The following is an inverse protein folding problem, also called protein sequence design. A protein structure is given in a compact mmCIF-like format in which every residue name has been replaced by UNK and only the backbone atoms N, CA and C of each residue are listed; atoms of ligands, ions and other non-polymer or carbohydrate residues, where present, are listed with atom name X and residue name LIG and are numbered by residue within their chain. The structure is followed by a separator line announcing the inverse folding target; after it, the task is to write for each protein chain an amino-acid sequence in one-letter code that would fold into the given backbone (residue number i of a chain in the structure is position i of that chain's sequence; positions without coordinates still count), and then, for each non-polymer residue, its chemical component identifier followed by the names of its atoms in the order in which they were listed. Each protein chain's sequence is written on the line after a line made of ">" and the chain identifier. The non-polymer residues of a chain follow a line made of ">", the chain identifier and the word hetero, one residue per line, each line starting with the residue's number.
data_IF_596232007594
#
_entry.id   IF_596232007594
#
_cell.length_a   1.000
_cell.length_b   1.000
_cell.length_c   1.000
_cell.angle_alpha   90.00
_cell.angle_beta   90.00
_cell.angle_gamma   90.00
#
_symmetry.space_group_name_H-M   'P 1'
#
loop_
_entity.id
_entity.type
_entity.pdbx_description
1 polymer ?
#
# COMPACT_ATOMS: atom_id res chain seq x y z
N UNK A 1 -21.53 3.24 1.03
CA UNK A 1 -22.14 1.99 0.62
C UNK A 1 -21.57 1.60 -0.68
N UNK A 2 -21.02 0.36 -0.22
CA UNK A 2 -20.17 -0.57 -1.44
C UNK A 2 -20.78 -0.74 -2.70
N UNK A 3 -20.18 -0.29 -3.86
CA UNK A 3 -21.18 -0.89 -5.46
C UNK A 3 -21.28 -2.06 -5.66
N UNK A 4 -21.85 -2.39 -6.59
CA UNK A 4 -22.29 -4.09 -7.51
C UNK A 4 -20.99 -3.84 -8.27
N UNK A 5 -20.48 -2.91 -8.60
CA UNK A 5 -18.98 -2.98 -9.46
C UNK A 5 -17.47 -3.10 -8.49
N UNK A 6 -17.77 -2.60 -7.11
CA UNK A 6 -16.89 -2.78 -6.36
C UNK A 6 -16.42 -4.95 -5.98
N UNK A 7 -18.39 -5.13 -5.73
CA UNK A 7 -18.02 -6.30 -5.36
C UNK A 7 -17.59 -7.62 -6.44
N UNK A 8 -17.83 -7.09 -7.57
CA UNK A 8 -17.44 -7.54 -8.95
C UNK A 8 -15.77 -7.73 -9.28
N UNK A 9 -15.71 -6.75 -8.58
CA UNK A 9 -13.85 -6.38 -8.75
C UNK A 9 -12.94 -7.10 -8.26
N UNK A 10 -13.36 -7.10 -6.70
CA UNK A 10 -12.81 -7.95 -5.71
C UNK A 10 -13.51 -9.81 -5.88
N UNK A 11 -14.53 -10.16 -6.86
CA UNK A 11 -14.27 -11.52 -6.52
C UNK A 11 -14.08 -11.48 -8.27
N UNK A 12 -13.46 -10.74 -9.12
CA UNK A 12 -13.30 -11.34 -10.08
C UNK A 12 -11.71 -10.60 -10.60
N UNK A 13 -10.90 -11.66 -10.19
CA UNK A 13 -9.31 -11.06 -10.22
C UNK A 13 -9.18 -10.21 -11.82
N UNK A 14 -9.64 -10.66 -12.69
CA UNK A 14 -9.08 -10.68 -14.20
C UNK A 14 -9.81 -9.30 -14.41
N UNK A 15 -10.80 -8.84 -13.98
CA UNK A 15 -11.49 -7.79 -13.63
C UNK A 15 -11.02 -6.24 -13.11
N UNK A 16 -10.32 -6.96 -11.49
CA UNK A 16 -9.37 -6.29 -10.86
C UNK A 16 -8.32 -5.79 -11.35
N UNK A 17 -7.69 -6.68 -11.88
CA UNK A 17 -5.86 -6.37 -12.75
C UNK A 17 -6.80 -5.62 -13.76
N UNK A 18 -7.59 -5.42 -14.43
CA UNK A 18 -7.80 -4.71 -15.77
C UNK A 18 -8.17 -2.75 -15.45
N UNK A 19 -8.77 -3.20 -14.16
CA UNK A 19 -9.33 -1.94 -13.94
C UNK A 19 -8.11 -1.15 -13.06
N UNK A 20 -7.33 -1.49 -12.24
CA UNK A 20 -5.83 -1.13 -12.03
C UNK A 20 -4.73 -1.32 -13.15
N UNK A 21 -4.49 -1.80 -14.04
CA UNK A 21 -4.16 -1.37 -15.35
C UNK A 21 -4.71 0.10 -15.94
N UNK A 22 -5.53 0.17 -15.96
CA UNK A 22 -6.01 0.90 -16.85
C UNK A 22 -6.03 2.29 -16.06
N UNK A 23 -6.26 2.42 -14.84
CA UNK A 23 -5.87 3.57 -13.66
C UNK A 23 -4.80 3.79 -13.42
N UNK A 24 -3.72 2.74 -13.06
CA UNK A 24 -2.63 3.21 -13.41
C UNK A 24 -1.68 3.77 -15.05
N UNK A 25 -2.70 3.77 -15.89
CA UNK A 25 -2.00 4.23 -17.13
C UNK A 25 -1.52 5.84 -16.97
N UNK A 26 -2.60 6.68 -16.29
CA UNK A 26 -2.44 8.17 -15.81
C UNK A 26 -0.86 8.25 -15.44
N UNK A 27 -0.04 7.48 -14.46
CA UNK A 27 0.99 7.27 -14.03
C UNK A 27 2.60 6.50 -14.54
N UNK A 28 2.16 6.10 -16.04
CA UNK A 28 2.76 5.74 -16.94
C UNK A 28 2.88 3.84 -16.90
N UNK A 29 1.93 3.51 -16.36
CA UNK A 29 1.53 2.12 -16.14
C UNK A 29 1.61 1.41 -14.72
N UNK A 30 1.14 0.31 -14.87
CA UNK A 30 1.13 -0.65 -13.73
C UNK A 30 2.65 -1.02 -13.13
N UNK A 31 3.57 -1.08 -14.34
CA UNK A 31 4.93 -1.63 -13.71
C UNK A 31 5.74 -0.57 -13.05
N UNK A 32 5.65 0.81 -13.90
CA UNK A 32 5.87 2.39 -12.81
C UNK A 32 5.71 2.47 -11.94
N UNK A 33 3.87 2.43 -11.39
CA UNK A 33 3.41 2.36 -10.38
C UNK A 33 3.75 2.18 -9.06
N UNK A 34 3.99 0.34 -9.61
CA UNK A 34 4.06 -0.54 -8.67
C UNK A 34 5.54 -0.11 -8.04
N UNK A 35 6.34 0.69 -8.79
CA UNK A 35 7.61 0.80 -8.48
C UNK A 35 7.86 2.38 -7.99
N UNK A 36 6.71 3.35 -7.69
CA UNK A 36 7.16 4.22 -7.61
C UNK A 36 7.53 4.94 -6.09
N UNK A 37 7.05 3.97 -5.33
CA UNK A 37 6.98 3.75 -4.11
C UNK A 37 8.61 3.63 -3.29
N UNK A 38 9.00 3.01 -4.16
CA UNK A 38 10.37 2.53 -4.05
C UNK A 38 11.68 3.23 -4.50
N UNK A 39 11.27 4.51 -5.24
CA UNK A 39 11.80 5.28 -6.02
C UNK A 39 12.71 5.99 -5.19
N UNK A 40 14.38 5.75 -5.16
CA UNK A 40 15.15 6.80 -4.33
C UNK A 40 15.28 6.01 -3.27
N UNK A 41 14.75 5.07 -2.64
CA UNK A 41 15.50 3.47 -1.87
C UNK A 41 16.92 2.88 -2.09
N UNK A 42 17.14 3.25 -0.81
CA UNK A 42 18.57 1.52 -1.62
C UNK A 42 18.02 0.65 -0.94
N UNK A 43 17.76 -0.33 -1.83
CA UNK A 43 17.48 -1.35 -1.35
C UNK A 43 18.59 -2.68 -1.95
N UNK A 44 19.08 -3.71 -1.13
CA UNK A 44 19.61 -4.91 -1.71
C UNK A 44 19.57 -5.99 -1.63
N UNK A 45 20.19 -7.33 -2.08
CA UNK A 45 19.17 -8.57 -1.72
C UNK A 45 18.95 -8.93 -0.03
N UNK A 46 19.72 -8.27 0.78
CA UNK A 46 19.99 -8.65 2.20
C UNK A 46 18.62 -7.46 2.96
N UNK A 47 18.03 -6.61 1.91
CA UNK A 47 17.09 -6.11 2.81
C UNK A 47 15.70 -6.55 2.97
N UNK A 48 15.21 -6.62 4.48
CA UNK A 48 14.22 -6.92 5.19
C UNK A 48 13.15 -6.16 4.83
N UNK A 49 12.30 -6.92 3.83
CA UNK A 49 10.97 -6.28 3.49
C UNK A 49 9.45 -6.80 3.81
N UNK A 50 8.99 -5.84 4.21
CA UNK A 50 7.12 -6.18 4.53
C UNK A 50 6.35 -5.56 3.17
N UNK A 51 5.91 -6.33 2.56
CA UNK A 51 4.84 -6.00 2.19
C UNK A 51 3.48 -5.75 2.51
N UNK A 52 2.96 -4.92 3.23
CA UNK A 52 2.06 -5.10 4.08
C UNK A 52 0.79 -4.83 3.09
N UNK A 53 -0.31 -5.72 3.77
CA UNK A 53 -1.58 -5.46 2.85
C UNK A 53 -1.10 -6.11 1.04
N UNK A 54 -0.46 -6.99 0.97
CA UNK A 54 0.28 -7.49 -0.45
C UNK A 54 -0.87 -7.91 -1.46
N UNK A 55 -2.26 -8.19 -0.77
CA UNK A 55 -3.10 -9.06 -1.44
C UNK A 55 -2.60 -10.12 -2.62
N UNK A 56 -2.69 -10.27 -3.91
CA UNK A 56 -2.44 -10.95 -4.70
C UNK A 56 -1.02 -11.32 -4.95
N UNK A 57 -0.33 -9.91 -4.17
CA UNK A 57 1.14 -9.85 -4.70
C UNK A 57 1.75 -9.21 -6.11
N UNK A 58 0.83 -8.03 -6.15
CA UNK A 58 1.22 -7.56 -7.34
C UNK A 58 2.34 -6.93 -7.47
N UNK A 59 2.42 -6.22 -5.94
CA UNK A 59 4.06 -5.23 -5.76
C UNK A 59 4.98 -6.43 -5.38
N UNK A 60 4.26 -7.40 -3.85
CA UNK A 60 5.72 -8.41 -3.78
C UNK A 60 6.67 -8.97 -4.98
N UNK A 61 6.13 -9.11 -6.21
CA UNK A 61 6.60 -9.65 -7.22
C UNK A 61 7.46 -8.66 -7.78
N UNK A 62 7.39 -7.23 -7.60
CA UNK A 62 8.71 -6.48 -8.10
C UNK A 62 9.51 -6.57 -6.92
N UNK A 63 8.99 -6.17 -5.56
CA UNK A 63 10.29 -6.38 -4.27
C UNK A 63 10.77 -7.43 -4.46
N UNK A 64 10.88 -8.80 -4.58
CA UNK A 64 11.24 -9.93 -4.86
C UNK A 64 12.70 -9.71 -6.36
N UNK A 65 12.48 -9.36 -6.81
CA UNK A 65 13.97 -8.83 -7.36
C UNK A 65 14.70 -7.59 -7.15
N UNK A 66 14.51 -6.99 -5.95
CA UNK A 66 15.50 -6.38 -5.49
C UNK A 66 16.10 -7.13 -4.09
N UNK A 67 15.12 -7.72 -3.77
CA UNK A 67 15.40 -8.75 -1.82
C UNK A 67 14.95 -9.68 -2.30
N UNK A 68 16.06 -10.70 -1.33
CA UNK A 68 15.56 -12.25 -1.33
C UNK A 68 14.79 -12.59 0.15
N UNK A 69 14.81 -11.05 1.32
CA UNK A 69 13.86 -11.28 2.37
C UNK A 69 12.60 -10.79 1.77
N UNK A 70 11.26 -10.45 1.23
CA UNK A 70 10.48 -10.09 1.14
C UNK A 70 9.32 -11.07 1.88
N UNK A 71 8.52 -10.39 3.14
CA UNK A 71 7.42 -11.34 3.54
C UNK A 71 6.17 -10.25 2.77
N UNK A 72 4.91 -11.21 2.36
CA UNK A 72 3.71 -10.51 2.08
C UNK A 72 2.81 -10.58 3.26
N UNK A 73 2.20 -9.78 3.91
CA UNK A 73 1.04 -9.51 4.84
C UNK A 73 -0.18 -9.78 4.24
N UNK A 74 -1.54 -10.05 4.13
CA UNK A 74 -2.72 -9.87 3.94
C UNK A 74 -3.97 -10.63 4.79
N UNK A 75 -5.12 -10.19 5.07
CA UNK A 75 -5.87 -10.75 5.89
C UNK A 75 -6.71 -11.62 4.81
N UNK A 76 -6.46 -12.07 3.65
CA UNK A 76 -6.84 -12.71 2.88
C UNK A 76 -6.58 -13.67 2.53
N UNK A 77 -6.84 -15.30 2.86
CA UNK A 77 -6.52 -16.56 2.60
C UNK A 77 -6.67 -16.52 1.07
N UNK A 78 -7.83 -15.85 0.72
CA UNK A 78 -7.63 -16.43 -0.87
C UNK A 78 -6.83 -15.19 -2.06
N UNK A 79 -6.34 -14.13 -1.17
CA UNK A 79 -5.86 -13.28 -1.68
C UNK A 79 -4.23 -13.71 -1.39
N UNK A 80 -3.87 -14.55 -0.20
CA UNK A 80 -2.82 -14.82 0.07
C UNK A 80 -2.32 -16.21 -0.68
N UNK A 81 -3.49 -17.64 -1.19
CA UNK A 81 -3.31 -18.52 -1.95
C UNK A 81 -3.31 -18.21 -3.75
N UNK A 82 -3.28 -16.49 -3.72
CA UNK A 82 -2.69 -16.29 -5.13
C UNK A 82 -1.61 -15.60 -5.48
N UNK A 83 -1.10 -14.72 -4.03
CA UNK A 83 0.08 -14.28 -4.09
C UNK A 83 1.31 -15.50 -4.16
N UNK A 84 1.37 -16.49 -3.26
CA UNK A 84 1.69 -17.71 -3.03
C UNK A 84 2.50 -18.39 -4.28
N UNK A 85 0.82 -18.57 -5.12
CA UNK A 85 0.96 -18.60 -6.95
C UNK A 85 1.73 -17.73 -7.73
N UNK A 86 1.81 -17.02 -7.81
CA UNK A 86 2.48 -15.44 -8.10
C UNK A 86 4.20 -15.99 -7.95
N UNK A 87 3.96 -15.46 -6.45
CA UNK A 87 5.99 -15.06 -6.05
C UNK A 87 5.80 -15.96 -5.64
N UNK A 88 6.55 -17.65 -5.08
CA UNK A 88 6.59 -19.05 -4.69
C UNK A 88 7.80 -18.22 -3.59
N UNK A 89 8.66 -17.68 -4.00
CA UNK A 89 9.94 -17.37 -3.48
C UNK A 89 9.57 -16.46 -2.47
N UNK A 90 8.83 -15.39 -2.04
CA UNK A 90 8.30 -14.73 -1.09
C UNK A 90 7.40 -15.48 0.05
N UNK A 91 8.15 -15.17 1.18
CA UNK A 91 7.40 -15.50 2.46
C UNK A 91 5.98 -15.15 2.59
N UNK A 92 4.70 -15.38 3.29
CA UNK A 92 3.56 -15.29 3.17
C UNK A 92 3.18 -15.03 5.15
N UNK A 93 2.34 -14.37 5.62
CA UNK A 93 1.24 -14.14 7.00
C UNK A 93 0.10 -13.89 6.47
N UNK A 94 -0.76 -14.75 7.23
CA UNK A 94 -1.91 -14.38 7.24
C UNK A 94 -2.68 -13.75 8.81
N UNK A 95 -2.92 -12.30 8.43
CA UNK A 95 -3.31 -11.21 9.68
C UNK A 95 -3.57 -10.10 9.49
N UNK A 96 -4.38 -9.49 10.42
CA UNK A 96 -4.84 -8.10 10.18
C UNK A 96 -3.37 -7.32 10.45
N UNK A 97 -3.34 -6.15 9.43
CA UNK A 97 -2.73 -5.02 9.47
C UNK A 97 -2.30 -4.08 10.73
N UNK A 98 -3.47 -4.29 11.54
CA UNK A 98 -3.13 -3.45 13.40
C UNK A 98 -2.48 -5.03 14.11
N UNK A 99 -2.37 -5.57 14.17
CA UNK A 99 -1.88 -6.67 14.60
C UNK A 99 -0.59 -7.62 13.92
N UNK A 100 0.19 -6.92 13.88
CA UNK A 100 1.85 -7.37 12.51
C UNK A 100 2.26 -8.68 14.00
N UNK A 101 2.36 -9.86 13.22
CA UNK A 101 2.60 -11.13 13.42
C UNK A 101 4.24 -11.46 13.77
N UNK A 102 4.91 -10.02 14.03
CA UNK A 102 6.61 -9.74 13.84
C UNK A 102 7.08 -9.14 15.16
N UNK A 103 8.26 -9.68 15.40
CA UNK A 103 8.93 -8.97 16.35
C UNK A 103 9.50 -7.31 16.01
N UNK A 104 9.59 -6.80 17.16
CA UNK A 104 10.07 -5.33 17.54
C UNK A 104 11.33 -5.07 16.28
N UNK A 105 11.78 -3.91 15.59
CA UNK A 105 12.80 -3.85 14.90
C UNK A 105 13.06 -4.48 13.83
N UNK A 106 12.38 -5.49 13.19
CA UNK A 106 12.48 -6.55 12.26
C UNK A 106 12.90 -6.10 10.32
N UNK A 107 11.88 -5.38 10.08
CA UNK A 107 12.50 -4.66 8.64
C UNK A 107 13.11 -3.74 8.57
N UNK A 108 13.55 -3.35 7.44
CA UNK A 108 14.49 -2.41 7.01
C UNK A 108 13.49 -1.71 5.96
N UNK A 109 12.59 -2.43 5.14
CA UNK A 109 11.62 -1.55 4.76
C UNK A 109 10.32 -2.16 4.83
N UNK A 110 9.09 -1.28 5.33
CA UNK A 110 7.72 -1.87 5.23
C UNK A 110 6.71 -0.63 4.23
N UNK A 111 6.71 -0.97 2.96
CA UNK A 111 5.53 -0.83 2.39
C UNK A 111 4.61 -1.25 1.79
N UNK A 112 3.67 -0.56 1.85
CA UNK A 112 2.13 -0.48 1.44
C UNK A 112 1.75 0.16 0.30
N UNK A 113 0.75 -0.23 -1.26
CA UNK A 113 -0.02 0.05 -1.84
C UNK A 113 -1.13 0.22 -1.84
N UNK A 114 -1.62 1.09 -2.24
CA UNK A 114 -3.13 0.99 -2.39
C UNK A 114 -4.19 0.33 -1.72
N UNK A 115 -4.21 0.62 -0.05
CA UNK A 115 -4.79 -0.01 1.03
C UNK A 115 -4.86 0.63 2.20
N UNK A 116 -4.35 1.84 2.34
CA UNK A 116 -4.77 2.17 3.67
C UNK A 116 -5.71 3.92 3.54
N UNK A 117 -6.29 3.68 2.21
CA UNK A 117 -8.10 4.42 2.23
C UNK A 117 -8.95 3.45 2.29
N UNK A 118 -8.76 2.04 2.45
CA UNK A 118 -9.45 1.18 3.07
C UNK A 118 -10.10 1.15 4.43
N UNK A 119 -8.70 1.66 5.25
CA UNK A 119 -9.00 1.58 6.88
C UNK A 119 -9.81 2.91 7.25
N UNK A 120 -10.12 2.85 8.55
CA UNK A 120 -10.87 3.76 9.30
C UNK A 120 -9.72 4.45 10.11
N UNK A 121 -10.14 5.62 10.33
CA UNK A 121 -8.92 6.45 10.99
C UNK A 121 -8.08 5.91 12.05
N UNK A 122 -9.47 5.44 13.20
CA UNK A 122 -8.50 4.52 14.35
C UNK A 122 -7.93 3.81 13.94
N UNK A 123 -8.13 2.51 12.81
CA UNK A 123 -7.03 1.47 12.14
C UNK A 123 -6.21 2.05 11.88
N UNK A 124 -5.79 2.81 10.64
CA UNK A 124 -4.85 4.09 10.20
C UNK A 124 -4.13 4.24 11.41
N UNK A 125 -4.45 4.86 12.14
CA UNK A 125 -3.05 4.92 13.64
C UNK A 125 -2.72 3.27 14.20
N UNK A 126 -3.58 2.53 14.26
CA UNK A 126 -3.11 1.18 15.03
C UNK A 126 -2.12 0.68 13.88
N UNK A 127 -2.78 0.95 12.40
CA UNK A 127 -1.64 0.14 11.56
C UNK A 127 -0.21 1.22 11.38
N UNK A 128 -0.61 2.24 11.46
CA UNK A 128 0.84 3.20 11.70
C UNK A 128 1.76 2.95 13.08
N UNK A 129 1.21 2.78 14.44
CA UNK A 129 2.01 2.17 15.67
C UNK A 129 2.32 0.96 15.20
N UNK A 130 1.90 -0.29 14.44
CA UNK A 130 2.36 -1.69 14.32
C UNK A 130 3.59 -1.32 13.53
N UNK A 131 3.57 -0.33 12.22
CA UNK A 131 4.45 -0.23 11.57
C UNK A 131 6.01 0.24 11.89
N UNK A 132 5.63 1.09 12.67
CA UNK A 132 6.77 1.81 13.25
C UNK A 132 7.58 0.78 13.97
N UNK A 133 6.84 0.11 14.75
CA UNK A 133 7.00 -0.96 15.90
C UNK A 133 8.11 -2.30 15.29
N UNK A 134 7.17 -2.65 13.82
CA UNK A 134 8.36 -3.63 13.14
C UNK A 134 9.75 -3.23 12.42
N UNK A 135 9.57 -1.66 12.54
CA UNK A 135 10.16 -1.04 11.62
C UNK A 135 11.66 -0.51 12.18
N UNK A 136 12.99 -1.05 11.84
CA UNK A 136 13.98 -1.08 12.70
C UNK A 136 14.51 0.36 12.41
N UNK A 137 15.42 0.88 13.62
CA UNK A 137 15.57 2.33 13.27
C UNK A 137 16.30 2.95 11.79
N UNK A 138 16.14 3.58 11.96
CA UNK A 138 16.67 4.32 10.25
C UNK A 138 16.12 3.21 9.15
N UNK A 139 14.95 2.70 9.45
CA UNK A 139 14.25 1.86 8.76
C UNK A 139 13.10 3.16 7.60
N UNK A 140 12.93 2.49 6.32
CA UNK A 140 11.79 3.35 5.99
C UNK A 140 10.26 2.76 5.88
N UNK A 141 9.73 3.59 5.58
CA UNK A 141 7.95 3.44 5.40
C UNK A 141 7.59 4.06 4.22
N UNK A 142 7.27 2.98 3.04
CA UNK A 142 7.25 3.63 1.94
C UNK A 142 5.55 2.97 1.76
N UNK A 143 4.59 4.39 1.24
CA UNK A 143 3.38 4.28 0.93
C UNK A 143 3.00 4.84 -0.08
N UNK A 144 1.91 4.13 -1.18
CA UNK A 144 1.48 4.58 -2.02
C UNK A 144 -0.39 4.95 -1.85
N UNK A 145 -0.90 5.72 -2.10
CA UNK A 145 -2.12 5.95 -1.91
C UNK A 145 -2.83 7.06 -2.94
N UNK A 146 -4.61 7.11 -2.46
CA UNK A 146 -5.36 8.38 -3.39
C UNK A 146 -5.02 9.36 -2.58
N UNK A 147 -4.38 10.08 -3.10
CA UNK A 147 -4.19 11.48 -2.42
C UNK A 147 -5.60 12.88 -2.89
N UNK A 148 -5.90 14.24 -2.29
CA UNK A 148 -6.99 14.96 -2.82
C UNK A 148 -6.01 15.87 -4.43
N UNK A 149 -6.38 15.06 -5.60
CA UNK A 149 -5.90 15.99 -6.78
C UNK A 149 -5.67 17.57 -6.26
N UNK A 150 -4.17 18.12 -7.11
CA UNK A 150 -3.72 19.67 -7.12
C UNK A 150 -4.84 20.01 -7.93
N UNK A 151 -4.53 19.21 -9.66
CA UNK A 151 -5.33 19.95 -10.29
C UNK A 151 -6.38 19.42 -10.63
N UNK A 152 -7.33 20.16 -11.22
CA UNK A 152 -8.80 20.49 -11.25
C UNK A 152 -9.30 19.65 -12.27
N UNK A 153 -8.32 19.09 -13.69
CA UNK A 153 -8.57 18.08 -14.72
C UNK A 153 -8.82 17.23 -14.35
N UNK A 154 -8.11 16.46 -13.16
CA UNK A 154 -8.35 15.39 -12.53
C UNK A 154 -9.20 14.83 -11.81
N UNK A 155 -10.34 15.94 -10.88
CA UNK A 155 -11.38 15.71 -10.02
C UNK A 155 -12.35 14.87 -10.81
N UNK A 156 -12.96 15.25 -11.97
CA UNK A 156 -14.00 14.45 -12.28
C UNK A 156 -13.73 12.80 -12.53
N UNK A 157 -12.59 12.75 -13.06
CA UNK A 157 -12.03 11.47 -13.27
C UNK A 157 -12.08 10.68 -11.90
N UNK A 158 -11.27 10.75 -10.75
CA UNK A 158 -11.25 10.25 -9.39
C UNK A 158 -12.61 10.61 -9.13
N UNK A 159 -13.30 11.35 -9.17
CA UNK A 159 -14.80 11.54 -8.37
C UNK A 159 -15.35 10.71 -8.85
N UNK A 160 -15.28 10.13 -10.19
CA UNK A 160 -16.40 9.15 -10.73
C UNK A 160 -15.64 7.84 -10.55
N UNK A 161 -14.03 7.10 -10.23
CA UNK A 161 -14.19 6.44 -9.84
C UNK A 161 -14.08 5.94 -8.49
N UNK A 162 -13.73 6.87 -7.50
CA UNK A 162 -14.19 6.63 -5.78
C UNK A 162 -15.57 6.38 -5.82
N UNK A 163 -16.42 7.19 -6.54
CA UNK A 163 -17.52 7.01 -6.79
C UNK A 163 -18.79 5.34 -6.95
N UNK A 164 -17.51 4.89 -8.10
CA UNK A 164 -17.56 3.17 -8.75
C UNK A 164 -17.06 2.57 -8.00
N UNK A 165 -16.04 2.67 -7.48
CA UNK A 165 -15.42 1.91 -6.48
C UNK A 165 -14.71 1.25 -5.12
N UNK A 166 -14.79 2.38 -4.64
CA UNK A 166 -14.40 3.12 -3.45
C UNK A 166 -15.76 3.25 -2.24
N UNK A 167 -15.45 3.48 -1.18
CA UNK A 167 -16.36 3.22 0.03
C UNK A 167 -15.95 4.55 0.82
N UNK A 168 -16.97 4.78 1.91
CA UNK A 168 -16.79 6.05 2.47
C UNK A 168 -15.37 6.29 3.26
N UNK A 169 -14.48 5.22 3.59
CA UNK A 169 -13.11 5.15 3.86
C UNK A 169 -12.42 6.19 3.20
N UNK A 170 -12.47 5.90 2.01
CA UNK A 170 -11.17 6.45 0.66
C UNK A 170 -12.02 7.85 0.41
N UNK A 171 -13.03 8.17 0.73
CA UNK A 171 -13.87 9.62 0.56
C UNK A 171 -12.98 10.70 2.17
N UNK A 172 -13.07 9.98 3.05
CA UNK A 172 -12.51 10.16 4.36
C UNK A 172 -10.76 10.61 4.03
N UNK A 173 -10.30 9.55 3.80
CA UNK A 173 -8.67 9.25 3.15
C UNK A 173 -8.12 10.02 2.55
N UNK A 174 -8.88 10.60 1.40
CA UNK A 174 -8.34 11.83 0.75
C UNK A 174 -8.26 12.86 1.31
N UNK A 175 -9.23 13.29 1.80
CA UNK A 175 -9.32 14.27 3.00
C UNK A 175 -8.43 14.94 4.05
N UNK A 176 -7.68 12.86 4.05
CA UNK A 176 -6.66 13.28 5.20
C UNK A 176 -5.33 13.92 4.95
N UNK A 177 -4.60 14.76 5.32
CA UNK A 177 -3.22 14.85 5.03
C UNK A 177 -2.37 13.88 6.03
N UNK A 178 -1.99 12.41 4.77
CA UNK A 178 -1.55 11.75 5.60
C UNK A 178 0.03 11.93 6.09
N UNK A 179 1.01 12.55 5.21
CA UNK A 179 2.28 13.35 5.47
C UNK A 179 2.23 14.17 6.76
N UNK A 180 1.60 15.18 7.01
CA UNK A 180 1.04 15.81 8.25
C UNK A 180 1.09 15.02 9.95
N UNK A 181 -0.07 14.08 9.32
CA UNK A 181 -0.36 12.94 10.36
C UNK A 181 0.54 12.13 10.76
N UNK A 182 1.97 11.54 9.47
CA UNK A 182 3.31 10.65 9.34
C UNK A 182 3.61 11.95 10.67
N UNK A 183 4.13 12.94 10.05
CA UNK A 183 4.88 14.18 11.17
C UNK A 183 4.42 14.48 12.58
N UNK A 184 3.20 14.48 12.35
CA UNK A 184 2.80 14.59 14.12
C UNK A 184 2.91 13.16 15.14
N UNK A 185 2.90 12.19 14.33
CA UNK A 185 2.99 10.76 14.91
C UNK A 185 4.44 10.51 15.33
N UNK A 186 5.00 10.80 14.37
CA UNK A 186 6.64 10.49 13.90
C UNK A 186 7.21 12.12 14.40
N UNK A 187 7.63 12.64 15.38
CA UNK A 187 8.57 13.80 16.03
C UNK A 187 9.30 14.46 14.83
N UNK A 188 9.45 15.56 14.19
CA UNK A 188 10.04 15.56 13.03
C UNK A 188 11.68 15.64 12.79
N UNK A 189 12.35 15.17 14.06
CA UNK A 189 13.79 15.30 14.04
C UNK A 189 14.34 14.00 14.05
N UNK A 190 13.21 12.64 14.51
CA UNK A 190 13.56 11.31 14.09
C UNK A 190 13.20 10.46 13.30
N UNK A 191 12.43 11.21 11.88
CA UNK A 191 11.98 10.41 11.29
C UNK A 191 11.12 11.44 9.55
N UNK A 192 12.32 12.03 9.03
CA UNK A 192 11.85 12.53 7.91
C UNK A 192 11.11 12.40 6.68
N UNK A 193 9.89 12.96 7.01
CA UNK A 193 8.49 12.72 5.61
C UNK A 193 9.05 13.28 4.74
N UNK A 194 8.73 12.66 3.65
CA UNK A 194 8.81 12.90 1.82
C UNK A 194 7.64 12.53 1.74
N UNK A 195 6.82 13.47 0.66
CA UNK A 195 5.37 12.71 -0.48
C UNK A 195 6.18 13.63 -1.39
N UNK A 196 5.22 12.65 -2.09
CA UNK A 196 5.41 13.07 -4.22
C UNK A 196 3.70 12.88 -4.50
N UNK A 197 3.20 13.88 -5.19
CA UNK A 197 2.22 14.00 -6.23
C UNK A 197 2.08 14.09 -7.35
N UNK A 198 1.07 12.74 -7.72
CA UNK A 198 1.74 12.63 -9.68
C UNK A 198 -0.20 13.14 -10.11
N UNK A 199 -0.81 14.33 -9.36
CA UNK A 199 -1.74 14.92 -10.46
C UNK A 199 -2.26 16.13 -10.15
#
# INVERSE_FOLDING_TARGET
>A
MATILRKWSYQYQWLYDAIAQFSALTVGGEARFRQLALKGLSIDKHTQILDLCCRAGQTTQFLVKYSDRVTGLDASPVALARAKKRVPQAQYAEELAEELPFSDNRFDLVQTSVALHEMKPEQLTQILQQVYRVLKPEGTFACIDLHQPHNPIFIPGITLFMALFETETAWQFVKTNLPEKLSAYFSCDSFPVKSQDFS
#
